data_IF_548399971752
#
_entry.id   IF_548399971752
#
_cell.length_a   1.000
_cell.length_b   1.000
_cell.length_c   1.000
_cell.angle_alpha   90.00
_cell.angle_beta   90.00
_cell.angle_gamma   90.00
#
_symmetry.space_group_name_H-M   'P 1'
#
loop_
_entity.id
_entity.type
_entity.pdbx_description
1 polymer ?
#
# COMPACT_ATOMS: atom_id res chain seq x y z
N UNK A 1 -1.51 9.03 30.62
CA UNK A 1 -2.53 10.34 30.63
C UNK A 1 -3.96 9.40 31.93
N UNK A 2 -4.04 10.33 32.66
CA UNK A 2 -4.68 9.44 33.69
C UNK A 2 -6.68 9.73 33.27
N UNK A 3 -6.87 9.00 32.73
CA UNK A 3 -8.54 9.10 32.00
C UNK A 3 -9.46 8.83 33.54
N UNK A 4 -9.27 8.59 34.71
CA UNK A 4 -10.14 7.61 35.81
C UNK A 4 -11.07 6.34 35.42
N UNK A 5 -10.94 6.06 33.97
CA UNK A 5 -10.56 4.74 33.97
C UNK A 5 -10.64 4.35 32.83
N UNK A 6 -11.28 3.20 31.70
CA UNK A 6 -10.17 2.57 30.75
C UNK A 6 -10.85 3.33 29.84
N UNK A 7 -12.14 3.70 29.75
CA UNK A 7 -12.96 4.33 28.51
C UNK A 7 -12.05 5.89 28.96
N UNK A 8 -12.36 6.54 29.67
CA UNK A 8 -11.20 7.31 29.39
C UNK A 8 -9.59 7.83 29.72
N UNK A 9 -9.09 6.76 29.62
CA UNK A 9 -8.02 6.48 29.14
C UNK A 9 -7.60 6.73 27.65
N UNK A 10 -9.14 6.00 26.62
CA UNK A 10 -8.78 5.38 25.55
C UNK A 10 -9.33 6.99 25.05
N UNK A 11 -9.99 7.88 25.32
CA UNK A 11 -10.62 8.99 25.07
C UNK A 11 -9.25 10.13 25.18
N UNK A 12 -8.61 10.12 26.23
CA UNK A 12 -7.45 10.96 26.56
C UNK A 12 -6.11 10.84 25.16
N UNK A 13 -5.99 9.25 24.65
CA UNK A 13 -5.10 9.09 23.76
C UNK A 13 -5.74 9.50 22.52
N UNK A 14 -7.04 9.76 22.21
CA UNK A 14 -7.56 9.76 20.87
C UNK A 14 -7.75 11.25 20.72
N UNK A 15 -7.67 12.10 21.46
CA UNK A 15 -7.77 12.92 21.98
C UNK A 15 -5.66 13.71 21.55
N UNK A 16 -5.28 13.24 22.08
CA UNK A 16 -3.69 13.39 21.72
C UNK A 16 -3.46 13.10 20.43
N UNK A 17 -3.75 11.78 19.74
CA UNK A 17 -3.16 10.97 18.68
C UNK A 17 -3.96 11.20 17.22
N UNK A 18 -5.39 11.90 17.60
CA UNK A 18 -6.73 11.91 16.57
C UNK A 18 -7.45 11.14 16.86
N UNK A 19 -8.80 11.84 16.16
CA UNK A 19 -9.66 10.47 16.16
C UNK A 19 -10.12 9.43 14.69
N UNK A 20 -10.82 8.62 15.05
CA UNK A 20 -10.92 7.79 13.97
C UNK A 20 -12.35 8.44 13.62
N UNK A 21 -12.24 8.41 11.81
CA UNK A 21 -13.38 9.07 11.44
C UNK A 21 -14.71 7.86 11.64
N UNK A 22 -15.72 8.17 11.05
CA UNK A 22 -16.48 7.45 10.35
C UNK A 22 -16.69 6.85 9.18
N UNK A 23 -16.49 5.41 8.97
CA UNK A 23 -16.29 4.73 7.37
C UNK A 23 -17.57 4.78 6.81
N UNK A 24 -17.84 4.73 5.90
CA UNK A 24 -18.94 4.61 4.83
C UNK A 24 -19.62 3.25 5.28
N UNK A 25 -20.99 3.16 5.62
CA UNK A 25 -21.74 2.30 6.20
C UNK A 25 -21.33 0.82 5.28
N UNK A 26 -21.34 0.98 3.87
CA UNK A 26 -20.95 -0.70 2.83
C UNK A 26 -19.83 -0.94 3.80
N UNK A 27 -18.85 -0.41 4.46
CA UNK A 27 -17.52 -0.74 4.87
C UNK A 27 -17.88 -1.89 6.24
N UNK A 28 -19.26 -1.76 6.61
CA UNK A 28 -20.09 -2.33 8.00
C UNK A 28 -20.15 -3.97 7.78
N UNK A 29 -20.67 -4.37 6.01
CA UNK A 29 -21.15 -4.93 5.60
C UNK A 29 -20.31 -6.85 5.53
N UNK A 30 -20.92 -7.27 4.49
CA UNK A 30 -19.88 -8.90 4.79
C UNK A 30 -19.08 -8.37 3.26
N UNK A 31 -17.70 -8.71 3.27
CA UNK A 31 -16.57 -8.23 2.37
C UNK A 31 -16.48 -9.54 1.80
N UNK A 32 -16.21 -9.95 0.42
CA UNK A 32 -15.54 -11.51 -0.09
C UNK A 32 -14.28 -10.62 -0.91
N UNK A 33 -13.62 -12.06 0.25
CA UNK A 33 -11.93 -12.14 -0.38
C UNK A 33 -11.62 -12.93 -0.62
N UNK A 34 -10.56 -13.16 -1.46
CA UNK A 34 -9.40 -14.62 -1.70
C UNK A 34 -8.20 -13.61 -2.37
N UNK A 35 -7.09 -14.76 -2.12
CA UNK A 35 -5.76 -14.66 -2.18
C UNK A 35 -5.32 -13.82 -3.99
N UNK A 36 -6.05 -14.08 -5.02
CA UNK A 36 -6.76 -13.12 -6.00
C UNK A 36 -7.78 -13.69 -6.40
N UNK A 37 -8.26 -12.68 -7.64
CA UNK A 37 -9.61 -13.26 -8.55
C UNK A 37 -8.40 -13.26 -9.87
N UNK A 38 -8.11 -14.03 -10.76
CA UNK A 38 -7.69 -14.44 -11.93
C UNK A 38 -7.61 -13.52 -13.19
N UNK A 39 -8.95 -13.04 -13.19
CA UNK A 39 -9.61 -12.55 -14.42
C UNK A 39 -11.01 -11.73 -13.57
N UNK A 40 -11.54 -11.37 -14.93
CA UNK A 40 -12.75 -10.27 -14.10
C UNK A 40 -13.84 -11.30 -14.44
N UNK A 41 -13.62 -12.25 -15.19
CA UNK A 41 -15.07 -13.19 -15.34
C UNK A 41 -15.38 -14.03 -14.20
N UNK A 42 -13.50 -14.57 -13.55
CA UNK A 42 -13.98 -15.37 -12.41
C UNK A 42 -14.27 -14.45 -10.79
N UNK A 43 -13.98 -13.09 -11.39
CA UNK A 43 -14.79 -12.00 -9.85
C UNK A 43 -16.15 -11.80 -10.43
N UNK A 44 -16.69 -11.49 -11.58
CA UNK A 44 -18.06 -11.46 -11.67
C UNK A 44 -18.84 -12.89 -11.31
N UNK A 45 -18.25 -13.94 -11.34
CA UNK A 45 -18.85 -15.48 -11.44
C UNK A 45 -19.21 -15.91 -9.86
N UNK A 46 -18.20 -14.69 -9.01
CA UNK A 46 -18.30 -14.38 -7.12
C UNK A 46 -19.42 -13.90 -6.77
N UNK A 47 -19.39 -12.88 -7.65
CA UNK A 47 -20.17 -11.27 -7.44
C UNK A 47 -21.80 -11.99 -7.78
N UNK A 48 -22.34 -12.90 -8.76
CA UNK A 48 -23.43 -13.07 -9.50
C UNK A 48 -24.05 -14.17 -8.85
N UNK A 49 -22.85 -15.27 -7.97
CA UNK A 49 -23.20 -16.29 -7.11
C UNK A 49 -23.54 -15.82 -5.54
N UNK A 50 -23.15 -14.84 -4.97
CA UNK A 50 -23.86 -13.87 -4.02
C UNK A 50 -25.25 -13.54 -4.49
N UNK A 51 -25.30 -12.82 -5.17
CA UNK A 51 -27.14 -12.51 -5.95
C UNK A 51 -28.17 -13.43 -5.90
N UNK A 52 -27.54 -14.29 -6.96
CA UNK A 52 -28.42 -15.32 -7.00
C UNK A 52 -28.67 -16.18 -5.77
N UNK A 53 -27.74 -16.15 -4.99
CA UNK A 53 -27.87 -17.14 -3.55
C UNK A 53 -28.70 -16.46 -2.58
N UNK A 54 -28.93 -15.13 -2.87
CA UNK A 54 -29.54 -14.04 -1.88
C UNK A 54 -28.97 -13.92 -0.61
N UNK A 55 -27.46 -13.90 -0.66
CA UNK A 55 -26.33 -13.82 0.10
C UNK A 55 -26.44 -12.19 0.57
N UNK A 56 -26.72 -11.61 1.44
CA UNK A 56 -26.48 -10.33 1.87
C UNK A 56 -24.55 -10.43 1.86
N UNK A 57 -24.44 -9.25 0.63
CA UNK A 57 -23.01 -8.77 -0.04
C UNK A 57 -22.72 -7.20 -0.18
N UNK A 58 -21.72 -6.48 0.58
CA UNK A 58 -21.21 -4.90 0.07
C UNK A 58 -20.22 -5.20 -0.19
N UNK A 59 -18.80 -5.57 -0.42
CA UNK A 59 -17.79 -5.17 -1.11
C UNK A 59 -16.77 -6.30 -1.60
N UNK A 60 -16.24 -6.52 -3.15
CA UNK A 60 -15.47 -7.09 -3.49
C UNK A 60 -14.13 -7.20 -3.45
N UNK A 61 -13.05 -7.84 -2.81
CA UNK A 61 -11.29 -7.43 -2.74
C UNK A 61 -11.20 -7.77 -3.82
N UNK A 62 -10.61 -7.31 -4.76
CA UNK A 62 -10.09 -7.47 -6.13
C UNK A 62 -8.17 -7.63 -5.11
N UNK A 63 -7.60 -8.52 -4.70
CA UNK A 63 -6.02 -8.65 -4.69
C UNK A 63 -5.05 -8.37 -5.58
N UNK A 64 -3.89 -8.85 -5.99
CA UNK A 64 -2.57 -8.84 -6.80
C UNK A 64 -2.71 -9.53 -7.81
N UNK A 65 -2.22 -8.99 -8.92
CA UNK A 65 -1.72 -9.46 -10.17
C UNK A 65 -2.85 -9.12 -11.06
N UNK A 66 -3.66 -7.99 -10.62
CA UNK A 66 -4.22 -7.28 -11.60
C UNK A 66 -3.55 -6.41 -12.64
N UNK A 67 -2.36 -6.03 -12.44
CA UNK A 67 -1.29 -5.66 -13.57
C UNK A 67 -0.23 -6.85 -13.84
N UNK A 68 -0.40 -7.94 -13.70
CA UNK A 68 -0.06 -9.11 -14.72
C UNK A 68 1.79 -9.54 -13.78
N UNK A 69 2.63 -9.55 -14.66
CA UNK A 69 3.93 -10.22 -13.85
C UNK A 69 4.42 -9.31 -12.62
N UNK A 70 5.58 -9.81 -12.32
CA UNK A 70 6.30 -9.36 -11.11
C UNK A 70 7.45 -8.14 -11.96
N UNK A 71 7.49 -7.94 -12.58
CA UNK A 71 7.64 -6.77 -13.14
C UNK A 71 7.25 -5.66 -13.51
N UNK A 72 6.12 -5.86 -13.50
CA UNK A 72 4.50 -4.75 -12.97
C UNK A 72 4.23 -5.31 -11.95
N UNK A 73 4.51 -5.10 -11.00
CA UNK A 73 4.48 -5.53 -9.63
C UNK A 73 3.78 -4.23 -9.40
N UNK A 74 2.81 -3.78 -8.55
CA UNK A 74 2.13 -3.18 -8.11
C UNK A 74 1.87 -1.47 -8.96
N UNK A 75 1.72 -1.84 -10.44
CA UNK A 75 1.20 -0.54 -11.51
C UNK A 75 0.46 0.15 -11.05
N UNK A 76 -0.62 -0.07 -10.50
CA UNK A 76 -1.82 0.47 -10.05
C UNK A 76 -2.62 0.49 -11.61
N UNK A 77 -2.70 -0.15 -12.32
CA UNK A 77 -3.08 -0.28 -13.48
C UNK A 77 -3.71 -1.80 -14.00
N UNK A 78 -4.69 -1.73 -14.56
CA UNK A 78 -5.48 -3.44 -15.27
C UNK A 78 -4.57 -3.63 -16.77
N UNK A 79 -3.27 -4.21 -16.12
CA UNK A 79 -2.23 -5.05 -17.10
C UNK A 79 -2.58 -6.12 -17.37
N UNK A 80 -3.25 -7.16 -17.16
CA UNK A 80 -3.51 -8.30 -17.63
C UNK A 80 -4.67 -8.74 -18.07
N UNK A 81 -4.04 -8.81 -19.28
CA UNK A 81 -5.48 -9.40 -20.46
C UNK A 81 -6.08 -9.71 -20.26
N UNK A 82 -6.21 -10.66 -18.83
CA UNK A 82 -7.70 -11.43 -18.06
C UNK A 82 -8.52 -10.27 -17.57
N UNK A 83 -8.03 -8.97 -17.22
CA UNK A 83 -8.77 -8.08 -17.21
C UNK A 83 -8.34 -6.82 -17.91
N UNK A 84 -9.07 -7.00 -19.35
CA UNK A 84 -8.94 -5.85 -19.97
C UNK A 84 -10.45 -5.50 -20.31
N UNK A 85 -11.48 -6.11 -19.54
CA UNK A 85 -12.62 -5.26 -19.91
C UNK A 85 -13.18 -4.90 -18.04
N UNK A 86 -11.95 -4.26 -17.44
CA UNK A 86 -11.89 -4.05 -16.10
C UNK A 86 -12.92 -3.26 -15.62
N UNK A 87 -13.36 -2.00 -16.54
CA UNK A 87 -14.69 -0.99 -16.43
C UNK A 87 -15.78 -1.67 -16.40
N UNK A 88 -15.97 -2.50 -16.98
CA UNK A 88 -17.59 -3.38 -17.43
C UNK A 88 -17.43 -3.91 -16.07
N UNK A 89 -16.19 -4.61 -15.94
CA UNK A 89 -16.48 -5.31 -14.14
C UNK A 89 -16.44 -4.31 -12.90
N UNK A 90 -15.99 -3.55 -12.60
CA UNK A 90 -16.28 -2.39 -11.82
C UNK A 90 -17.79 -1.94 -12.20
N UNK A 91 -18.56 -1.63 -13.10
CA UNK A 91 -19.69 -1.25 -13.36
C UNK A 91 -20.75 -2.07 -13.03
N UNK A 92 -20.49 -3.50 -13.57
CA UNK A 92 -21.63 -5.12 -12.83
C UNK A 92 -21.45 -4.72 -11.53
N UNK A 93 -20.14 -4.92 -11.02
CA UNK A 93 -19.89 -4.80 -9.19
C UNK A 93 -20.74 -3.77 -8.84
N UNK A 94 -21.25 -2.55 -9.65
CA UNK A 94 -21.69 -1.13 -8.81
C UNK A 94 -23.22 -1.82 -8.89
N UNK A 95 -23.79 -1.84 -10.53
CA UNK A 95 -24.92 -2.38 -10.90
C UNK A 95 -25.71 -2.80 -10.22
N UNK A 96 -24.98 -4.04 -9.18
CA UNK A 96 -25.32 -5.21 -8.47
C UNK A 96 -25.19 -4.79 -7.14
N UNK A 97 -25.04 -3.09 -6.40
CA UNK A 97 -24.74 -2.45 -5.58
C UNK A 97 -24.22 -3.51 -4.88
N UNK A 98 -22.69 -3.63 -4.63
CA UNK A 98 -21.40 -3.80 -3.67
C UNK A 98 -20.37 -2.97 -4.08
N UNK A 99 -19.63 -2.84 -3.72
CA UNK A 99 -18.39 -2.07 -4.00
C UNK A 99 -17.11 -2.87 -4.54
N UNK A 100 -16.62 -2.09 -5.01
CA UNK A 100 -14.82 -2.77 -5.11
C UNK A 100 -13.58 -2.21 -4.30
N UNK A 101 -13.36 -3.17 -3.58
CA UNK A 101 -11.78 -2.73 -2.94
C UNK A 101 -10.95 -3.63 -3.63
N UNK A 102 -9.37 -2.46 -4.02
CA UNK A 102 -8.18 -2.88 -4.68
C UNK A 102 -7.30 -2.93 -3.94
N UNK A 103 -6.38 -4.70 -4.19
CA UNK A 103 -4.80 -4.46 -2.97
C UNK A 103 -3.65 -3.32 -3.67
N UNK A 104 -3.41 -2.45 -2.59
CA UNK A 104 -2.50 -1.85 -3.25
C UNK A 104 -0.99 -1.72 -2.94
N UNK A 105 0.70 -1.92 -2.87
CA UNK A 105 1.45 -1.76 -1.86
C UNK A 105 2.43 -0.42 -2.36
N UNK A 106 3.22 -0.67 -1.31
CA UNK A 106 4.67 0.63 -1.13
C UNK A 106 5.98 0.17 -1.79
N UNK A 107 5.57 -0.84 -2.82
CA UNK A 107 6.83 -0.96 -3.63
C UNK A 107 6.29 -1.31 -5.21
N UNK A 108 7.46 -1.26 -5.68
CA UNK A 108 7.06 -1.18 -7.47
C UNK A 108 8.07 -2.07 -8.07
N UNK A 109 7.17 -2.70 -9.33
CA UNK A 109 7.93 -3.37 -10.12
C UNK A 109 9.01 -2.18 -10.85
N UNK A 110 10.18 -2.67 -11.48
CA UNK A 110 10.90 -2.26 -12.18
C UNK A 110 10.28 -1.55 -13.90
N UNK A 111 9.47 -2.51 -14.08
CA UNK A 111 8.47 -1.93 -15.31
C UNK A 111 7.16 -1.33 -15.56
N UNK A 112 7.21 -0.82 -14.03
CA UNK A 112 6.26 0.29 -13.96
C UNK A 112 6.39 1.54 -14.27
N UNK A 113 5.50 2.57 -14.65
CA UNK A 113 5.70 3.92 -14.18
C UNK A 113 6.15 4.43 -13.22
N UNK A 114 5.67 4.01 -12.36
CA UNK A 114 6.12 4.44 -10.77
C UNK A 114 7.41 4.42 -10.36
N UNK A 115 8.08 3.36 -10.67
CA UNK A 115 9.58 3.23 -10.72
C UNK A 115 10.20 3.79 -11.91
N UNK A 116 10.17 4.21 -12.90
CA UNK A 116 11.07 4.94 -14.25
C UNK A 116 10.11 5.92 -13.82
N UNK A 117 9.94 7.09 -12.78
CA UNK A 117 10.01 8.33 -12.02
C UNK A 117 10.83 8.40 -11.02
N UNK A 118 10.61 7.36 -10.45
CA UNK A 118 11.09 7.09 -8.64
C UNK A 118 12.61 7.02 -9.00
N UNK A 119 12.76 6.26 -9.19
CA UNK A 119 14.43 5.57 -9.24
C UNK A 119 15.54 6.39 -9.49
N UNK A 120 15.34 7.76 -10.61
CA UNK A 120 16.09 8.26 -11.13
C UNK A 120 16.35 9.70 -10.26
N UNK A 121 15.46 9.86 -9.66
CA UNK A 121 15.16 10.57 -8.44
C UNK A 121 16.34 10.00 -6.60
N UNK A 122 16.56 8.70 -6.83
CA UNK A 122 16.55 8.29 -5.34
C UNK A 122 15.28 8.37 -4.38
N UNK A 123 14.60 8.18 -4.82
CA UNK A 123 12.95 7.92 -4.01
C UNK A 123 12.52 6.90 -3.45
N UNK A 124 13.50 5.60 -3.55
CA UNK A 124 13.28 4.35 -3.39
C UNK A 124 14.52 3.44 -2.53
N UNK A 125 14.17 2.95 -1.57
CA UNK A 125 14.92 1.84 -0.97
C UNK A 125 15.65 0.42 -1.31
N UNK A 126 16.77 0.62 -1.02
CA UNK A 126 18.15 -0.42 -1.45
C UNK A 126 17.29 -1.99 -1.19
N UNK A 127 16.94 -2.06 0.58
CA UNK A 127 16.56 -3.14 0.34
C UNK A 127 15.59 -4.30 -0.30
N UNK A 128 15.98 -5.35 -0.40
CA UNK A 128 15.08 -6.22 -1.25
C UNK A 128 13.83 -6.31 -0.47
N UNK A 129 12.66 -6.96 -1.18
CA UNK A 129 11.35 -6.55 -0.85
C UNK A 129 10.33 -7.86 -1.59
N UNK A 130 9.79 -8.68 -1.15
CA UNK A 130 8.85 -9.29 -1.75
C UNK A 130 8.44 -8.37 -3.77
N UNK A 131 7.77 -9.45 -4.60
CA UNK A 131 8.55 -11.03 -4.74
C UNK A 131 9.84 -10.99 -5.12
N UNK A 132 10.68 -11.61 -4.24
CA UNK A 132 12.21 -12.21 -4.14
C UNK A 132 12.53 -12.27 -6.09
N UNK A 133 11.91 -13.05 -6.88
CA UNK A 133 11.91 -13.57 -8.62
C UNK A 133 10.70 -12.56 -9.67
N UNK A 134 11.48 -12.47 -10.36
CA UNK A 134 10.59 -12.17 -11.60
C UNK A 134 9.12 -13.00 -12.00
N UNK A 135 9.88 -14.18 -12.06
CA UNK A 135 9.14 -15.28 -12.20
C UNK A 135 7.60 -15.84 -10.85
N UNK A 136 7.20 -16.68 -11.49
CA UNK A 136 6.16 -17.04 -10.87
C UNK A 136 6.24 -18.36 -10.24
N UNK A 137 7.33 -19.02 -10.75
CA UNK A 137 7.88 -20.43 -10.34
C UNK A 137 8.48 -20.52 -8.65
N UNK A 138 7.76 -21.43 -7.66
CA UNK A 138 8.87 -21.64 -6.42
C UNK A 138 9.36 -22.75 -6.56
N UNK A 139 10.79 -22.55 -5.67
CA UNK A 139 11.34 -21.78 -5.18
C UNK A 139 11.64 -20.78 -5.87
N UNK A 140 11.59 -19.43 -5.19
CA UNK A 140 11.79 -18.36 -6.45
C UNK A 140 13.27 -18.43 -6.98
N UNK A 141 13.92 -17.96 -8.42
CA UNK A 141 14.63 -18.12 -9.36
C UNK A 141 15.43 -16.73 -9.46
N UNK A 142 16.48 -16.97 -8.38
CA UNK A 142 17.56 -15.40 -8.72
C UNK A 142 18.49 -15.11 -9.28
N UNK A 143 17.94 -16.15 -10.44
CA UNK A 143 18.52 -15.81 -11.86
C UNK A 143 18.23 -14.99 -12.41
N UNK A 144 16.54 -14.67 -12.47
CA UNK A 144 15.26 -13.91 -12.77
C UNK A 144 14.85 -13.04 -11.30
N UNK A 145 15.80 -11.93 -11.01
CA UNK A 145 15.41 -11.31 -9.97
C UNK A 145 14.24 -10.73 -10.15
N UNK A 146 13.01 -9.98 -9.26
CA UNK A 146 12.32 -9.19 -9.19
C UNK A 146 12.47 -7.63 -9.60
N UNK A 147 13.54 -7.09 -9.34
CA UNK A 147 13.91 -6.12 -9.11
C UNK A 147 12.96 -4.88 -8.40
N UNK A 148 11.96 -5.35 -7.64
CA UNK A 148 11.09 -4.64 -6.79
C UNK A 148 11.43 -3.74 -5.64
N UNK A 149 11.24 -2.58 -5.40
CA UNK A 149 11.75 -1.49 -4.91
C UNK A 149 10.64 -1.01 -3.79
N UNK A 150 11.28 -0.59 -2.32
CA UNK A 150 9.89 -0.01 -1.64
C UNK A 150 9.94 2.09 -2.03
N UNK A 151 8.94 2.42 -2.38
CA UNK A 151 9.25 3.79 -2.68
C UNK A 151 9.35 4.94 -1.24
N UNK A 152 10.14 5.59 -0.86
CA UNK A 152 10.35 6.64 0.01
C UNK A 152 9.17 7.43 0.36
N UNK A 153 8.33 6.63 1.40
CA UNK A 153 7.26 7.09 1.83
C UNK A 153 8.00 8.95 2.67
N UNK A 154 8.82 8.82 2.85
CA UNK A 154 9.00 10.00 3.89
C UNK A 154 9.30 11.66 2.79
N UNK A 155 9.76 11.16 1.47
CA UNK A 155 9.38 12.10 0.59
C UNK A 155 8.45 12.35 -0.16
N UNK A 156 8.34 13.70 -0.26
CA UNK A 156 6.43 14.70 -0.45
C UNK A 156 6.87 14.70 -1.93
N UNK A 157 8.25 14.45 -2.75
CA UNK A 157 7.80 14.49 -4.33
C UNK A 157 7.49 13.11 -4.29
N UNK A 158 7.88 11.58 -3.48
CA UNK A 158 7.98 10.44 -3.80
C UNK A 158 6.54 9.67 -3.31
N UNK A 159 5.72 10.54 -2.29
CA UNK A 159 4.10 10.24 -2.19
C UNK A 159 3.58 11.38 -3.26
N UNK A 160 3.52 12.61 -3.77
CA UNK A 160 3.27 12.80 -4.81
C UNK A 160 2.26 12.00 -5.99
N UNK A 161 4.31 11.58 -6.04
CA UNK A 161 3.97 10.78 -7.36
C UNK A 161 3.11 9.34 -6.99
N UNK A 162 3.41 8.36 -5.93
CA UNK A 162 2.34 7.53 -5.20
C UNK A 162 0.92 7.80 -5.37
N UNK A 163 0.93 8.84 -4.92
CA UNK A 163 -0.86 9.63 -5.00
C UNK A 163 -1.42 9.77 -6.55
N UNK A 164 -0.61 10.25 -7.25
CA UNK A 164 -0.53 10.37 -9.09
C UNK A 164 -1.33 9.39 -9.49
N UNK A 165 -0.25 8.57 -9.66
CA UNK A 165 -1.00 7.06 -9.66
C UNK A 165 -1.93 6.17 -9.22
N UNK A 166 -2.07 6.37 -8.30
CA UNK A 166 -3.58 5.54 -7.34
C UNK A 166 -4.88 6.26 -7.51
N UNK A 167 -5.18 7.09 -7.64
CA UNK A 167 -5.59 8.58 -8.23
C UNK A 167 -6.47 8.01 -9.71
N UNK A 168 -5.59 7.30 -10.08
CA UNK A 168 -6.22 6.31 -11.75
C UNK A 168 -7.01 5.50 -11.58
N UNK A 169 -6.72 4.44 -10.34
CA UNK A 169 -7.82 3.90 -9.93
C UNK A 169 -9.25 3.95 -9.50
N UNK A 170 -8.56 5.66 -8.82
CA UNK A 170 -10.25 6.16 -8.01
C UNK A 170 -10.80 6.44 -9.17
N UNK A 171 -10.92 6.99 -9.93
CA UNK A 171 -10.71 7.81 -10.97
C UNK A 171 -11.55 6.40 -12.17
N UNK A 172 -10.93 5.01 -12.62
CA UNK A 172 -11.52 3.81 -12.80
C UNK A 172 -12.83 3.45 -12.01
N UNK A 173 -13.28 3.72 -10.99
CA UNK A 173 -14.33 3.10 -10.21
C UNK A 173 -14.13 2.49 -8.57
N UNK A 174 -13.10 2.15 -8.81
CA UNK A 174 -12.34 1.73 -7.06
C UNK A 174 -12.77 2.36 -5.96
N UNK A 175 -13.69 1.83 -5.01
CA UNK A 175 -14.11 2.18 -3.91
C UNK A 175 -13.22 2.42 -2.34
N UNK A 176 -12.57 1.80 -2.41
CA UNK A 176 -11.15 1.39 -1.18
C UNK A 176 -10.10 0.81 -1.53
N UNK A 177 -9.19 0.87 -0.77
CA UNK A 177 -7.91 0.50 -0.94
C UNK A 177 -7.58 -0.41 0.18
N UNK A 178 -6.78 -1.77 0.06
CA UNK A 178 -6.22 -2.64 0.61
C UNK A 178 -4.80 -1.99 0.60
N UNK A 179 -4.23 -1.29 1.22
CA UNK A 179 -2.89 -1.11 1.58
C UNK A 179 -1.90 -2.54 2.13
N UNK A 180 -1.56 -3.48 1.48
CA UNK A 180 -0.94 -4.15 1.72
C UNK A 180 0.71 -3.88 1.71
N UNK A 181 1.21 -4.58 2.69
CA UNK A 181 2.82 -5.24 2.81
C UNK A 181 3.42 -3.29 3.39
N UNK A 182 2.61 -2.75 4.24
CA UNK A 182 3.41 -1.64 4.52
C UNK A 182 4.50 -1.27 5.32
N UNK A 183 4.37 -2.14 6.22
CA UNK A 183 5.75 -2.63 6.85
C UNK A 183 7.50 -2.70 6.21
N UNK A 184 7.03 -2.50 4.92
CA UNK A 184 7.19 -3.82 4.12
C UNK A 184 7.86 -5.16 4.23
N UNK A 185 7.69 -5.80 3.17
CA UNK A 185 8.15 -7.64 3.58
C UNK A 185 9.78 -7.34 3.52
N UNK A 186 10.39 -6.70 4.37
CA UNK A 186 12.04 -6.75 4.73
C UNK A 186 13.22 -8.32 4.03
N UNK A 187 13.17 -8.60 3.01
CA UNK A 187 14.02 -9.78 2.79
C UNK A 187 15.52 -9.97 2.30
N UNK A 188 16.21 -10.89 3.51
CA UNK A 188 17.87 -10.94 3.57
C UNK A 188 18.43 -9.94 4.22
N UNK A 189 17.43 -9.16 5.21
CA UNK A 189 18.03 -8.52 6.63
C UNK A 189 19.72 -8.07 6.27
N UNK A 190 19.89 -6.60 6.14
CA UNK A 190 21.31 -6.51 6.53
C UNK A 190 20.91 -5.05 7.70
N UNK A 191 21.80 -5.13 8.66
CA UNK A 191 22.00 -3.96 9.39
C UNK A 191 22.16 -2.42 9.01
N UNK A 192 23.25 -2.74 8.30
CA UNK A 192 23.38 -1.37 7.22
C UNK A 192 22.34 -1.09 6.74
N UNK A 193 21.32 -1.57 6.20
CA UNK A 193 19.88 -0.90 5.49
C UNK A 193 18.96 -0.25 6.22
N UNK A 194 19.16 -0.05 8.05
CA UNK A 194 18.72 0.99 9.07
C UNK A 194 19.69 1.84 8.59
N UNK A 195 20.31 2.17 8.52
CA UNK A 195 21.34 3.42 8.24
C UNK A 195 20.74 4.35 7.08
N UNK A 196 20.18 3.93 5.91
CA UNK A 196 19.16 4.61 5.16
C UNK A 196 18.80 6.17 5.31
N UNK A 197 19.12 6.65 4.95
CA UNK A 197 19.07 8.54 5.19
C UNK A 197 17.48 8.57 4.63
N UNK A 198 16.68 8.83 5.64
CA UNK A 198 15.21 9.37 4.84
C UNK A 198 15.35 10.97 5.06
N UNK A 199 14.75 11.65 4.29
CA UNK A 199 14.81 13.23 4.42
C UNK A 199 13.19 12.64 4.80
N UNK A 200 13.16 13.15 6.42
CA UNK A 200 11.87 13.39 6.88
C UNK A 200 11.77 15.07 6.62
N UNK A 201 10.87 15.75 6.13
CA UNK A 201 10.26 16.76 6.05
C UNK A 201 9.13 17.42 6.24
N UNK A 202 9.52 17.87 7.33
CA UNK A 202 8.25 18.90 7.85
C UNK A 202 6.82 19.02 6.77
N UNK A 203 5.60 18.42 7.20
CA UNK A 203 4.85 18.64 5.81
C UNK A 203 3.98 19.93 5.84
N UNK A 204 4.30 20.60 6.78
CA UNK A 204 3.47 22.18 6.33
C UNK A 204 4.45 23.33 5.93
N UNK A 205 5.66 22.82 6.56
CA UNK A 205 7.10 24.10 6.74
C UNK A 205 7.65 23.61 4.92
N UNK A 206 7.90 22.31 4.60
CA UNK A 206 8.84 21.86 4.05
C UNK A 206 9.96 21.85 4.08
N UNK A 207 10.16 22.34 5.56
CA UNK A 207 12.15 21.84 6.53
C UNK A 207 12.82 20.73 6.64
N UNK A 208 13.17 20.07 5.91
CA UNK A 208 14.34 19.06 6.66
C UNK A 208 14.66 19.19 7.88
N UNK A 209 13.96 18.16 8.67
CA UNK A 209 14.35 18.02 10.88
C UNK A 209 15.91 17.99 10.81
N UNK A 210 16.19 17.13 9.29
CA UNK A 210 17.96 17.14 9.90
C UNK A 210 18.06 18.50 10.20
N UNK A 211 17.64 19.79 9.78
CA UNK A 211 18.65 21.26 10.36
C UNK A 211 18.12 21.10 11.69
N UNK A 212 16.55 20.68 11.91
CA UNK A 212 16.16 21.22 13.72
C UNK A 212 17.05 20.29 14.44
N UNK A 213 17.25 19.02 14.35
CA UNK A 213 17.85 18.49 15.33
C UNK A 213 19.52 18.80 15.47
N UNK A 214 19.96 18.53 14.59
CA UNK A 214 21.45 19.40 14.59
C UNK A 214 21.54 21.04 15.53
N UNK A 215 20.55 21.83 15.37
CA UNK A 215 20.71 22.32 16.51
C UNK A 215 20.06 22.24 18.12
N UNK A 216 19.79 20.83 17.96
CA UNK A 216 19.13 20.06 19.86
C UNK A 216 20.42 19.41 19.63
N UNK A 217 21.72 18.82 18.88
CA UNK A 217 22.76 18.22 19.37
C UNK A 217 23.45 18.83 20.26
N UNK A 218 23.29 20.46 20.24
CA UNK A 218 24.33 21.06 21.45
C UNK A 218 23.96 21.29 22.67
N UNK A 219 22.44 20.27 23.26
CA UNK A 219 22.28 19.58 24.47
C UNK A 219 22.25 18.77 24.92
N UNK A 220 22.25 17.77 24.20
CA UNK A 220 22.19 16.24 24.36
C UNK A 220 23.30 15.46 23.20
N UNK A 221 24.03 14.67 23.89
CA UNK A 221 24.79 13.49 23.22
C UNK A 221 24.38 12.82 21.89
N UNK A 222 24.43 12.46 21.26
CA UNK A 222 24.18 11.85 20.00
C UNK A 222 24.36 10.20 20.52
N UNK A 223 24.01 9.59 21.64
CA UNK A 223 24.32 7.97 21.72
C UNK A 223 23.03 7.67 22.17
N UNK A 224 21.75 8.02 22.08
CA UNK A 224 20.47 7.34 22.54
C UNK A 224 19.47 6.30 21.60
N UNK A 225 19.84 7.04 20.36
CA UNK A 225 18.87 6.04 19.27
C UNK A 225 19.69 5.15 18.37
N UNK A 226 19.92 3.97 19.67
CA UNK A 226 20.29 2.76 19.08
C UNK A 226 19.62 1.33 19.54
N UNK A 227 18.49 1.96 20.80
CA UNK A 227 18.00 0.60 21.54
C UNK A 227 16.37 0.82 22.56
N UNK A 228 16.30 1.44 21.55
CA UNK A 228 14.70 1.82 22.14
C UNK A 228 13.41 1.00 21.36
N UNK A 229 13.72 0.03 20.46
CA UNK A 229 12.51 -0.47 19.49
C UNK A 229 12.97 -2.23 19.86
N UNK A 230 13.77 -2.54 20.50
CA UNK A 230 13.67 -4.02 20.79
C UNK A 230 13.84 -4.50 22.14
#
# INVERSE_FOLDING_TARGET
>A
MYGGNADGVIREMRQLTGKVPMLPLWTYGFHQSRERYKSSRELLEVVDTYRKLAVPFDGIIQDWQYWGNHYLWNAMEFLNEDFSDYKQMIQHVHDVHAHMSISIWASFGPMTRQYRELAPKHLMFDFITWPLSGLYVWPPNMDYPSGVRVYDAYSAEARAIYWEHLTRLHKAGIDAWWMDSTDPDHHNFKDSELDQVCPITDPVTGKDFRRIMALSSQCFPVSLCRRCLY
#
